data_IF_562183984227
#
_entry.id   IF_562183984227
#
_cell.length_a   1.000
_cell.length_b   1.000
_cell.length_c   1.000
_cell.angle_alpha   90.00
_cell.angle_beta   90.00
_cell.angle_gamma   90.00
#
_symmetry.space_group_name_H-M   'P 1'
#
loop_
_entity.id
_entity.type
_entity.pdbx_description
1 polymer ?
#
# COMPACT_ATOMS: atom_id res chain seq x y z
N UNK A 1 50.84 -23.29 -4.49
CA UNK A 1 50.10 -22.55 -5.41
C UNK A 1 48.78 -22.86 -5.62
N UNK A 2 48.32 -23.94 -5.49
CA UNK A 2 47.03 -24.13 -5.56
C UNK A 2 45.60 -23.38 -4.98
N UNK A 3 46.30 -23.73 -3.60
CA UNK A 3 45.32 -23.20 -2.33
C UNK A 3 45.48 -21.41 -2.27
N UNK A 4 45.99 -21.21 -3.32
CA UNK A 4 46.84 -19.68 -2.93
C UNK A 4 45.50 -18.84 -4.03
N UNK A 5 45.98 -19.85 -5.29
CA UNK A 5 44.63 -19.42 -6.21
C UNK A 5 43.05 -19.20 -6.00
N UNK A 6 42.75 -20.21 -5.30
CA UNK A 6 40.98 -20.33 -4.88
C UNK A 6 41.19 -19.49 -3.79
N UNK A 7 42.30 -19.05 -2.74
CA UNK A 7 41.83 -17.94 -1.95
C UNK A 7 41.07 -16.70 -2.65
N UNK A 8 42.13 -16.23 -3.42
CA UNK A 8 42.39 -15.36 -3.83
C UNK A 8 40.83 -14.94 -4.91
N UNK A 9 40.60 -16.26 -6.05
CA UNK A 9 39.18 -16.28 -6.64
C UNK A 9 38.60 -16.39 -5.51
N UNK A 10 38.26 -16.38 -4.68
CA UNK A 10 36.91 -16.66 -3.62
C UNK A 10 36.95 -15.07 -2.83
N UNK A 11 37.98 -14.16 -2.52
CA UNK A 11 38.14 -13.09 -2.63
C UNK A 11 37.47 -12.07 -3.16
N UNK A 12 37.77 -12.50 -5.13
CA UNK A 12 37.16 -12.07 -5.68
C UNK A 12 35.67 -11.62 -5.84
N UNK A 13 35.44 -12.94 -6.02
CA UNK A 13 33.60 -13.90 -6.14
C UNK A 13 33.05 -12.71 -4.93
N UNK A 14 33.44 -12.58 -3.91
CA UNK A 14 32.72 -12.14 -2.50
C UNK A 14 32.72 -10.79 -2.65
N UNK A 15 34.09 -9.94 -3.14
CA UNK A 15 34.20 -8.90 -3.34
C UNK A 15 33.15 -8.08 -4.52
N UNK A 16 33.22 -9.01 -5.59
CA UNK A 16 32.00 -9.06 -6.81
C UNK A 16 30.69 -9.30 -6.45
N UNK A 17 30.12 -9.69 -5.32
CA UNK A 17 29.01 -10.19 -4.97
C UNK A 17 28.45 -8.70 -4.39
N UNK A 18 29.36 -8.24 -3.18
CA UNK A 18 29.40 -7.35 -2.36
C UNK A 18 29.15 -5.94 -3.13
N UNK A 19 30.25 -5.76 -3.69
CA UNK A 19 30.33 -4.91 -4.72
C UNK A 19 28.63 -4.12 -5.85
N UNK A 20 28.43 -5.34 -6.77
CA UNK A 20 27.42 -5.29 -7.76
C UNK A 20 26.10 -5.87 -6.91
N UNK A 21 25.90 -6.34 -6.28
CA UNK A 21 24.88 -6.96 -5.75
C UNK A 21 24.67 -5.97 -4.27
N UNK A 22 25.08 -6.00 -3.36
CA UNK A 22 24.70 -5.35 -2.53
C UNK A 22 24.58 -4.04 -1.92
N UNK A 23 26.14 -3.24 -2.11
CA UNK A 23 25.73 -1.52 -2.28
C UNK A 23 25.27 -0.90 -3.69
N UNK A 24 24.41 -2.00 -4.58
CA UNK A 24 24.13 -1.30 -5.20
C UNK A 24 22.82 -1.25 -5.31
N UNK A 25 21.86 -2.36 -4.94
CA UNK A 25 20.46 -2.88 -5.12
C UNK A 25 20.12 -2.56 -3.88
N UNK A 26 20.51 -3.19 -2.73
CA UNK A 26 19.96 -3.00 -1.03
C UNK A 26 19.98 -1.26 -0.32
N UNK A 27 21.73 -0.89 -0.54
CA UNK A 27 21.80 0.15 -0.25
C UNK A 27 22.45 1.16 -0.85
N UNK A 28 22.55 2.07 -1.65
CA UNK A 28 23.13 2.75 -2.44
C UNK A 28 23.82 3.76 -1.85
N UNK A 29 25.09 3.39 -1.61
CA UNK A 29 25.98 4.22 -1.16
C UNK A 29 27.17 4.96 -2.09
N UNK A 30 27.78 5.92 -1.60
CA UNK A 30 28.83 6.87 -2.39
C UNK A 30 30.05 5.97 -2.86
N UNK A 31 31.00 5.68 -4.21
CA UNK A 31 31.76 5.01 -4.43
C UNK A 31 33.27 5.00 -3.36
N UNK A 32 33.12 5.75 -2.42
CA UNK A 32 34.16 6.45 -1.32
C UNK A 32 33.93 5.64 -0.25
N UNK A 33 32.77 5.22 0.34
CA UNK A 33 31.80 4.35 1.26
C UNK A 33 32.29 3.28 0.95
N UNK A 34 31.79 2.96 -0.18
CA UNK A 34 32.04 1.70 -0.96
C UNK A 34 33.67 1.56 -1.15
N UNK A 35 34.55 1.80 -1.24
CA UNK A 35 36.14 1.55 -0.87
C UNK A 35 36.07 1.16 0.04
N UNK A 36 36.01 1.88 1.26
CA UNK A 36 36.26 1.67 2.66
C UNK A 36 35.98 0.76 3.12
N UNK A 37 34.52 0.65 2.36
CA UNK A 37 33.59 -0.82 3.08
C UNK A 37 35.03 -2.26 2.54
N UNK A 38 34.80 -1.97 1.65
CA UNK A 38 35.49 -2.77 0.77
C UNK A 38 37.10 -3.46 1.45
N UNK A 39 37.85 -2.02 1.80
CA UNK A 39 39.05 -2.61 2.34
C UNK A 39 38.61 -2.81 3.96
N UNK A 40 37.87 -2.45 4.61
CA UNK A 40 37.66 -2.87 5.53
C UNK A 40 37.09 -4.76 5.67
N UNK A 41 36.11 -5.15 4.73
CA UNK A 41 36.04 -6.54 4.46
C UNK A 41 37.43 -7.29 4.04
N UNK A 42 38.38 -6.70 3.20
CA UNK A 42 38.94 -7.53 2.61
C UNK A 42 40.49 -7.65 4.14
N UNK A 43 40.40 -6.98 5.07
CA UNK A 43 41.41 -7.11 6.15
C UNK A 43 40.24 -7.44 6.98
N UNK A 44 39.56 -7.76 7.28
CA UNK A 44 39.08 -8.74 8.17
C UNK A 44 38.61 -9.94 7.50
N UNK A 45 38.30 -10.08 6.68
CA UNK A 45 37.88 -11.73 6.27
C UNK A 45 38.86 -12.44 6.20
N UNK A 46 40.43 -12.31 6.40
CA UNK A 46 41.64 -13.36 7.16
C UNK A 46 41.38 -13.42 8.58
N UNK A 47 41.02 -12.75 9.03
CA UNK A 47 40.16 -13.13 10.33
C UNK A 47 39.80 -13.98 10.72
N UNK A 48 38.43 -13.43 9.90
CA UNK A 48 37.30 -14.41 10.35
C UNK A 48 37.38 -15.19 9.62
N UNK A 49 37.79 -15.76 8.63
CA UNK A 49 38.35 -17.40 8.08
C UNK A 49 39.00 -17.92 9.12
N UNK A 50 40.42 -16.98 9.43
CA UNK A 50 40.88 -18.01 10.34
C UNK A 50 40.32 -18.90 11.93
N UNK A 51 39.47 -17.72 12.34
CA UNK A 51 38.59 -17.78 13.41
C UNK A 51 37.59 -18.56 13.36
N UNK A 52 36.41 -18.67 11.92
CA UNK A 52 36.22 -19.79 11.54
C UNK A 52 36.70 -21.31 11.14
N UNK A 53 37.68 -21.13 11.04
CA UNK A 53 38.69 -22.45 10.52
C UNK A 53 38.97 -23.41 11.85
N UNK A 54 39.42 -22.45 12.63
CA UNK A 54 39.63 -22.82 14.26
C UNK A 54 38.64 -23.34 15.05
N UNK A 55 37.39 -23.26 14.45
CA UNK A 55 35.83 -22.97 15.36
C UNK A 55 35.72 -24.66 14.85
N UNK A 56 35.70 -25.48 15.71
CA UNK A 56 34.94 -27.28 16.05
C UNK A 56 33.85 -26.87 15.06
N UNK A 57 33.24 -26.23 15.55
CA UNK A 57 31.84 -26.26 14.97
C UNK A 57 31.89 -25.20 14.21
N UNK A 58 31.96 -25.78 12.13
CA UNK A 58 32.11 -24.81 11.00
C UNK A 58 30.50 -24.57 10.80
N UNK A 59 29.62 -25.02 11.38
CA UNK A 59 28.14 -24.53 10.75
C UNK A 59 28.14 -23.03 11.76
N UNK A 60 28.61 -22.66 12.54
CA UNK A 60 28.12 -21.56 13.47
C UNK A 60 28.33 -20.03 13.12
N UNK A 61 28.78 -20.21 11.83
CA UNK A 61 28.89 -19.24 11.30
C UNK A 61 28.18 -18.39 10.15
N UNK A 62 27.91 -19.05 9.09
CA UNK A 62 26.94 -19.07 8.05
C UNK A 62 25.67 -18.79 8.65
N UNK A 63 25.13 -19.05 9.01
CA UNK A 63 23.77 -18.95 10.02
C UNK A 63 24.10 -18.24 10.98
N UNK A 64 23.31 -17.13 11.31
CA UNK A 64 23.33 -16.31 12.55
C UNK A 64 22.85 -17.31 13.92
N UNK A 65 23.79 -18.22 14.49
CA UNK A 65 23.02 -18.25 15.90
C UNK A 65 22.09 -17.65 16.27
N UNK A 66 20.86 -18.59 16.15
CA UNK A 66 19.85 -18.33 16.84
C UNK A 66 18.53 -17.41 15.86
N UNK A 67 18.87 -17.72 15.12
CA UNK A 67 17.70 -17.78 14.09
C UNK A 67 16.47 -18.75 13.78
N UNK A 68 17.25 -20.74 14.98
CA UNK A 68 15.99 -21.55 15.06
C UNK A 68 14.74 -20.66 14.97
N UNK A 69 13.78 -20.72 14.22
CA UNK A 69 12.69 -19.97 14.02
C UNK A 69 11.71 -20.96 15.24
N UNK A 70 11.59 -20.25 16.04
CA UNK A 70 10.83 -21.17 17.48
C UNK A 70 10.46 -22.04 17.27
N UNK A 71 10.50 -23.30 17.48
CA UNK A 71 9.25 -24.20 16.91
C UNK A 71 8.46 -23.85 17.95
N UNK A 72 7.25 -23.28 17.19
CA UNK A 72 5.89 -22.59 17.81
C UNK A 72 5.77 -23.73 19.30
N UNK A 73 5.70 -23.15 20.15
CA UNK A 73 5.53 -23.64 21.56
C UNK A 73 4.30 -24.16 21.51
N UNK A 74 3.96 -25.39 21.96
CA UNK A 74 2.65 -26.07 21.42
C UNK A 74 1.87 -24.82 22.10
N UNK A 75 1.19 -24.03 21.44
CA UNK A 75 0.21 -22.82 22.24
C UNK A 75 -0.65 -23.98 23.01
N UNK A 76 -0.83 -23.71 24.16
CA UNK A 76 -1.81 -24.07 25.39
C UNK A 76 -3.35 -23.83 24.39
N UNK A 77 -4.21 -25.15 24.05
CA UNK A 77 -5.06 -25.22 23.64
C UNK A 77 -6.40 -24.27 24.49
N UNK A 78 -6.36 -23.84 25.88
CA UNK A 78 -6.83 -23.06 26.22
C UNK A 78 -6.74 -21.56 26.29
N UNK A 79 -5.20 -21.20 25.56
CA UNK A 79 -5.24 -19.95 25.54
C UNK A 79 -5.18 -19.74 24.40
N UNK A 80 -5.65 -20.47 23.12
CA UNK A 80 -6.17 -20.05 21.88
C UNK A 80 -7.68 -19.63 21.82
N UNK A 81 -8.10 -20.85 22.78
CA UNK A 81 -9.76 -20.97 22.49
C UNK A 81 -10.52 -20.01 23.83
N UNK A 82 -9.25 -19.49 24.97
CA UNK A 82 -9.82 -17.82 25.46
C UNK A 82 -9.42 -16.71 24.50
N UNK A 83 -8.28 -16.94 23.92
CA UNK A 83 -7.75 -15.51 22.91
C UNK A 83 -9.17 -15.55 21.29
N UNK A 84 -9.86 -16.39 20.90
CA UNK A 84 -10.98 -16.68 20.14
C UNK A 84 -12.32 -16.37 20.54
N UNK A 85 -11.86 -16.57 22.53
CA UNK A 85 -13.46 -15.92 22.72
C UNK A 85 -12.88 -14.48 22.97
N UNK A 86 -12.02 -14.31 23.28
CA UNK A 86 -11.88 -12.33 23.87
C UNK A 86 -11.45 -11.81 23.09
N UNK A 87 -11.14 -12.30 21.62
CA UNK A 87 -10.66 -11.43 20.07
C UNK A 87 -12.10 -10.64 20.12
N UNK A 88 -13.52 -11.02 19.94
CA UNK A 88 -14.23 -9.83 19.85
C UNK A 88 -14.65 -8.81 20.30
N UNK A 89 -14.73 -8.97 22.14
CA UNK A 89 -14.37 -7.94 22.76
C UNK A 89 -13.34 -6.85 22.97
N UNK A 90 -12.38 -7.75 22.58
CA UNK A 90 -10.84 -6.70 22.16
C UNK A 90 -11.01 -6.16 20.78
N UNK A 91 -11.53 -6.53 19.70
CA UNK A 91 -11.60 -5.83 18.52
C UNK A 91 -12.96 -4.75 19.19
N UNK A 92 -13.69 -4.73 19.50
CA UNK A 92 -14.60 -3.80 19.98
C UNK A 92 -14.42 -2.62 20.34
N UNK A 93 -13.68 -3.51 21.80
CA UNK A 93 -12.52 -2.23 22.60
C UNK A 93 -11.97 -1.13 21.60
N UNK A 94 -10.90 -2.15 20.98
CA UNK A 94 -10.15 -1.52 20.02
C UNK A 94 -10.71 -0.46 19.03
N UNK A 95 -12.00 -0.85 18.44
CA UNK A 95 -13.04 0.18 17.64
C UNK A 95 -13.22 1.11 18.44
N UNK A 96 -13.87 1.18 19.98
CA UNK A 96 -14.53 2.39 20.26
C UNK A 96 -13.19 3.25 20.87
N UNK A 97 -11.58 2.33 20.78
CA UNK A 97 -10.80 3.41 21.07
C UNK A 97 -10.60 4.25 19.71
N UNK A 98 -10.69 4.01 18.82
CA UNK A 98 -10.69 4.64 17.75
C UNK A 98 -11.24 5.48 17.39
N UNK A 99 -13.04 4.99 17.94
CA UNK A 99 -13.64 6.62 17.78
C UNK A 99 -13.39 7.49 18.29
N UNK A 100 -12.73 7.20 19.90
CA UNK A 100 -12.69 8.62 20.66
C UNK A 100 -11.91 8.87 20.38
N UNK A 101 -11.07 8.34 19.58
CA UNK A 101 -9.43 8.89 19.25
C UNK A 101 -10.33 9.85 17.95
N UNK A 102 -10.75 9.51 16.98
CA UNK A 102 -11.12 10.47 16.17
C UNK A 102 -11.99 11.65 16.59
N UNK A 103 -13.01 11.29 17.60
CA UNK A 103 -13.98 12.19 17.93
C UNK A 103 -13.04 13.41 18.50
N UNK A 104 -11.91 12.92 18.82
CA UNK A 104 -10.61 14.14 19.90
C UNK A 104 -9.74 14.81 18.57
N UNK A 105 -9.79 14.82 17.25
CA UNK A 105 -9.34 15.41 16.50
C UNK A 105 -9.54 16.84 16.12
N UNK A 106 -8.68 17.78 15.69
CA UNK A 106 -9.14 18.59 15.24
C UNK A 106 -10.16 18.86 13.87
N UNK A 107 -11.26 19.69 14.34
CA UNK A 107 -12.50 20.05 12.89
C UNK A 107 -11.72 20.00 11.39
N UNK A 108 -11.88 19.12 10.53
CA UNK A 108 -10.85 19.56 9.35
C UNK A 108 -11.28 20.97 8.78
N UNK A 109 -10.60 21.56 8.13
CA UNK A 109 -10.73 22.65 7.48
C UNK A 109 -11.20 22.81 5.95
N UNK A 110 -11.26 23.96 5.24
CA UNK A 110 -11.38 23.36 3.68
C UNK A 110 -9.90 23.07 3.10
N UNK A 111 -8.64 22.54 3.70
CA UNK A 111 -7.83 22.15 3.59
C UNK A 111 -7.25 21.51 4.16
N UNK A 112 -6.65 20.47 3.63
CA UNK A 112 -5.62 19.33 4.34
C UNK A 112 -4.29 19.15 3.85
N UNK A 113 -3.26 18.54 4.91
CA UNK A 113 -2.11 18.53 4.26
C UNK A 113 -1.63 17.06 4.44
N UNK A 114 -1.45 16.34 3.60
CA UNK A 114 -0.62 15.52 3.82
C UNK A 114 0.89 15.67 3.62
N UNK A 115 1.62 14.77 4.23
CA UNK A 115 3.09 14.25 4.30
C UNK A 115 3.71 13.30 3.80
N UNK A 116 4.44 13.71 2.37
CA UNK A 116 4.86 12.51 1.68
C UNK A 116 6.02 12.17 2.96
N UNK A 117 5.65 10.60 2.64
CA UNK A 117 6.30 9.61 2.86
C UNK A 117 6.97 8.61 2.31
N UNK A 118 7.98 7.96 2.82
CA UNK A 118 8.95 6.47 2.06
C UNK A 118 8.45 5.51 2.40
N UNK A 119 8.26 4.48 1.84
CA UNK A 119 8.18 3.33 2.43
C UNK A 119 8.54 2.66 3.61
N UNK A 120 9.88 3.25 4.13
CA UNK A 120 10.52 2.79 5.75
C UNK A 120 9.79 3.75 6.94
N UNK A 121 8.61 4.85 6.29
CA UNK A 121 8.32 6.31 7.01
C UNK A 121 8.80 7.11 6.92
N UNK A 122 10.04 7.12 6.68
CA UNK A 122 10.87 8.10 6.39
C UNK A 122 9.87 9.83 5.96
N UNK A 123 9.93 10.92 6.10
CA UNK A 123 9.67 12.18 6.00
C UNK A 123 10.37 12.50 4.69
N UNK A 124 9.59 12.49 3.45
CA UNK A 124 10.24 13.13 2.42
C UNK A 124 10.02 14.43 2.47
N UNK A 125 10.24 15.02 1.16
CA UNK A 125 10.01 16.82 0.74
C UNK A 125 8.65 16.87 0.26
N UNK A 126 8.07 16.52 0.07
CA UNK A 126 6.36 16.78 -0.45
C UNK A 126 5.46 17.29 0.44
N UNK A 127 4.60 18.39 0.14
CA UNK A 127 3.72 18.25 0.86
C UNK A 127 2.63 18.73 0.26
N UNK A 128 1.19 17.69 0.23
CA UNK A 128 0.31 17.41 -0.52
C UNK A 128 -1.01 18.04 0.53
N UNK A 129 -1.27 18.98 -0.79
CA UNK A 129 -2.17 19.77 -0.01
C UNK A 129 -4.09 19.56 -1.03
N UNK A 130 -5.03 18.68 -0.83
CA UNK A 130 -5.94 18.64 -0.47
C UNK A 130 -7.16 19.30 -0.53
N UNK A 131 -7.98 19.84 -1.00
CA UNK A 131 -9.46 20.91 -0.98
C UNK A 131 -10.03 19.79 -0.53
N UNK A 132 -11.06 19.49 0.64
CA UNK A 132 -11.68 19.07 1.26
C UNK A 132 -12.88 18.64 0.92
N UNK A 133 -13.57 19.43 -0.16
CA UNK A 133 -14.60 18.89 -1.03
C UNK A 133 -14.65 17.54 -2.07
N UNK A 134 -13.28 17.92 -2.75
CA UNK A 134 -12.47 17.03 -3.80
C UNK A 134 -12.52 15.78 -3.33
N UNK A 135 -11.99 15.48 -1.80
CA UNK A 135 -11.82 14.31 -0.87
C UNK A 135 -12.93 13.54 -0.94
N UNK A 136 -13.76 13.86 -0.29
CA UNK A 136 -15.20 13.21 -0.02
C UNK A 136 -15.77 12.33 -0.49
N UNK A 137 -15.93 12.71 -2.43
CA UNK A 137 -16.07 12.06 -3.00
C UNK A 137 -15.87 10.77 -3.13
N UNK A 138 -13.56 10.68 -3.43
CA UNK A 138 -12.98 9.97 -3.71
C UNK A 138 -13.50 8.94 -2.43
N UNK A 139 -13.36 9.31 -1.34
CA UNK A 139 -13.78 8.58 0.30
C UNK A 139 -14.69 7.62 -0.08
N UNK A 140 -15.86 8.37 -0.45
CA UNK A 140 -17.25 7.63 -0.55
C UNK A 140 -17.14 6.42 -1.58
N UNK A 141 -16.90 6.79 -2.82
CA UNK A 141 -16.68 5.66 -3.80
C UNK A 141 -15.63 4.28 -3.30
N UNK A 142 -14.83 4.87 -2.61
CA UNK A 142 -13.84 3.37 -1.89
C UNK A 142 -15.20 2.85 -0.79
N UNK A 143 -15.58 3.60 -0.23
CA UNK A 143 -16.50 2.79 0.86
C UNK A 143 -17.62 2.47 0.24
N UNK A 144 -18.21 2.72 -0.83
CA UNK A 144 -19.26 1.74 -1.64
C UNK A 144 -18.98 1.74 -2.80
N UNK A 145 -17.98 0.50 -2.64
CA UNK A 145 -17.11 0.40 -4.15
C UNK A 145 -18.66 -0.32 -5.19
N UNK A 146 -18.86 0.17 -6.37
CA UNK A 146 -20.10 -0.11 -7.75
C UNK A 146 -20.16 -1.69 -7.48
N UNK A 147 -20.79 -2.60 -7.46
CA UNK A 147 -20.97 -4.03 -7.55
C UNK A 147 -20.61 -4.35 -8.64
N UNK A 148 -19.19 -5.51 -8.95
CA UNK A 148 -18.56 -5.70 -9.97
C UNK A 148 -19.68 -6.42 -10.52
N UNK A 149 -20.28 -5.70 -11.85
CA UNK A 149 -20.80 -6.72 -12.96
C UNK A 149 -20.11 -7.29 -13.55
N UNK A 150 -19.76 -8.73 -13.35
CA UNK A 150 -19.27 -9.75 -13.51
C UNK A 150 -20.26 -10.20 -15.16
N UNK A 151 -20.09 -9.45 -16.17
CA UNK A 151 -20.34 -8.96 -17.43
C UNK A 151 -19.84 -11.06 -18.04
N UNK A 152 -20.69 -11.83 -17.90
CA UNK A 152 -20.75 -13.65 -17.91
C UNK A 152 -21.01 -13.46 -19.62
N UNK A 153 -20.70 -12.32 -20.29
CA UNK A 153 -21.32 -12.63 -21.74
C UNK A 153 -19.81 -13.04 -22.64
N UNK A 154 -19.47 -13.22 -22.06
CA UNK A 154 -17.90 -14.16 -23.06
C UNK A 154 -18.34 -15.66 -23.21
N UNK A 155 -19.51 -16.13 -23.22
CA UNK A 155 -19.86 -17.15 -24.27
C UNK A 155 -20.46 -16.88 -25.69
N UNK A 156 -18.92 -16.56 -26.44
CA UNK A 156 -19.46 -16.94 -27.63
C UNK A 156 -19.08 -18.06 -27.97
N UNK A 157 -20.67 -19.02 -27.92
CA UNK A 157 -21.11 -19.93 -28.50
C UNK A 157 -22.08 -19.63 -29.62
N UNK A 158 -21.57 -19.99 -30.71
CA UNK A 158 -22.36 -20.34 -32.52
C UNK A 158 -24.13 -20.28 -32.08
N UNK A 159 -24.22 -19.17 -32.74
CA UNK A 159 -26.12 -19.09 -33.26
C UNK A 159 -26.30 -20.53 -33.98
N UNK A 160 -26.98 -21.13 -33.64
CA UNK A 160 -28.31 -22.21 -34.21
C UNK A 160 -29.43 -21.33 -33.79
N UNK A 161 -29.72 -21.20 -35.40
CA UNK A 161 -30.97 -20.53 -35.88
C UNK A 161 -32.03 -21.11 -36.16
N UNK A 162 -33.08 -21.62 -35.22
CA UNK A 162 -34.44 -22.16 -35.78
C UNK A 162 -35.39 -21.05 -35.29
N UNK A 163 -35.85 -20.84 -36.20
CA UNK A 163 -37.44 -20.21 -36.44
C UNK A 163 -38.11 -20.06 -36.51
N UNK A 164 -39.62 -19.94 -36.25
CA UNK A 164 -40.89 -20.11 -36.38
C UNK A 164 -41.61 -20.72 -34.47
N UNK A 165 -42.34 -20.42 -34.86
CA UNK A 165 -43.90 -19.73 -35.08
C UNK A 165 -44.79 -18.94 -34.00
N UNK A 166 -45.23 -17.89 -34.57
CA UNK A 166 -46.76 -17.22 -34.14
C UNK A 166 -46.85 -17.70 -32.82
N UNK A 167 -47.34 -16.63 -31.66
CA UNK A 167 -49.10 -16.12 -31.24
C UNK A 167 -49.15 -14.94 -30.83
N UNK A 168 -49.73 -14.18 -31.86
CA UNK A 168 -50.90 -13.45 -30.67
C UNK A 168 -50.98 -13.22 -29.60
N UNK A 169 -51.65 -12.67 -28.68
CA UNK A 169 -52.73 -12.54 -27.83
C UNK A 169 -53.06 -11.27 -27.46
N UNK A 170 -53.68 -10.41 -28.12
CA UNK A 170 -54.13 -8.84 -27.59
C UNK A 170 -54.86 -8.98 -26.29
N UNK A 171 -54.83 -7.54 -25.95
CA UNK A 171 -55.86 -6.81 -24.47
C UNK A 171 -55.76 -7.24 -23.22
N UNK A 172 -55.13 -6.22 -22.27
CA UNK A 172 -56.63 -5.59 -21.96
C UNK A 172 -55.68 -4.38 -20.83
N UNK A 173 -55.81 -3.18 -21.32
CA UNK A 173 -56.16 -1.76 -20.47
C UNK A 173 -56.90 -1.93 -19.43
N UNK A 174 -56.42 -1.76 -18.01
CA UNK A 174 -57.08 -1.35 -16.53
C UNK A 174 -56.19 -0.66 -16.30
N UNK A 175 -56.89 0.73 -15.99
CA UNK A 175 -56.20 1.63 -15.06
C UNK A 175 -56.05 1.52 -13.52
N UNK A 176 -55.14 2.53 -13.31
CA UNK A 176 -55.54 3.02 -12.15
C UNK A 176 -54.75 2.69 -10.24
N UNK A 177 -53.92 3.50 -10.03
CA UNK A 177 -53.63 3.62 -8.96
C UNK A 177 -53.03 2.41 -8.32
N UNK A 178 -51.48 2.74 -8.29
CA UNK A 178 -50.10 2.13 -6.88
C UNK A 178 -49.24 3.22 -6.58
N UNK A 179 -49.11 4.09 -5.79
CA UNK A 179 -48.07 4.68 -5.01
C UNK A 179 -46.56 3.83 -5.62
N UNK A 180 -45.98 4.24 -6.21
CA UNK A 180 -44.32 4.61 -6.47
C UNK A 180 -43.56 5.00 -5.26
N UNK A 181 -43.59 4.22 -4.08
CA UNK A 181 -42.84 3.87 -2.85
C UNK A 181 -41.44 4.18 -2.85
N UNK A 182 -40.60 5.00 -3.66
CA UNK A 182 -39.74 5.27 -3.94
C UNK A 182 -38.55 5.31 -2.69
N UNK A 183 -39.54 4.73 -1.48
CA UNK A 183 -38.41 4.06 -0.08
C UNK A 183 -37.50 3.04 0.00
N UNK A 184 -37.83 2.03 -0.86
CA UNK A 184 -37.70 0.93 -0.46
C UNK A 184 -35.77 0.30 -1.03
N UNK A 185 -35.06 1.42 -1.39
CA UNK A 185 -34.16 1.26 -2.09
C UNK A 185 -32.89 1.85 -1.24
N UNK A 186 -33.35 1.83 -0.16
CA UNK A 186 -32.65 2.71 0.78
C UNK A 186 -32.74 1.50 1.97
N UNK A 187 -32.93 0.77 2.11
CA UNK A 187 -33.30 -0.36 3.26
C UNK A 187 -32.11 -1.59 2.80
N UNK A 188 -32.15 -1.79 1.26
CA UNK A 188 -31.05 -2.80 0.66
C UNK A 188 -29.41 -2.52 0.89
N UNK A 189 -29.17 -1.13 1.40
CA UNK A 189 -27.45 -1.23 1.71
C UNK A 189 -27.50 -1.75 3.49
N UNK A 190 -28.46 -2.04 3.63
CA UNK A 190 -28.01 -1.91 5.29
C UNK A 190 -27.50 -3.34 5.33
N UNK A 191 -27.58 -4.35 5.01
CA UNK A 191 -27.44 -6.00 4.91
C UNK A 191 -26.09 -6.48 4.03
N UNK A 192 -25.37 -5.53 3.69
CA UNK A 192 -23.30 -5.89 2.67
C UNK A 192 -23.12 -6.34 4.27
N UNK A 193 -22.49 -7.48 3.98
CA UNK A 193 -21.75 -8.57 5.54
C UNK A 193 -20.52 -7.50 5.59
N UNK A 194 -20.66 -6.97 7.32
CA UNK A 194 -20.21 -6.02 7.98
C UNK A 194 -18.71 -5.88 7.48
N UNK A 195 -18.70 -4.85 6.36
CA UNK A 195 -17.06 -4.54 5.46
C UNK A 195 -16.25 -4.23 6.66
N UNK A 196 -14.97 -5.24 6.83
CA UNK A 196 -14.29 -5.05 7.72
C UNK A 196 -13.69 -3.13 7.91
N UNK A 197 -14.00 -3.28 9.29
CA UNK A 197 -14.03 -1.51 9.43
C UNK A 197 -12.55 -1.17 9.06
N UNK A 198 -12.98 -0.03 7.68
CA UNK A 198 -11.51 -0.07 6.79
C UNK A 198 -11.15 1.45 7.57
N UNK A 199 -9.91 1.85 7.26
CA UNK A 199 -9.46 2.55 8.28
C UNK A 199 -10.05 4.28 7.54
N UNK A 200 -10.50 4.12 5.89
CA UNK A 200 -11.05 4.89 5.03
C UNK A 200 -12.38 5.21 5.65
N UNK A 201 -12.95 4.42 6.79
CA UNK A 201 -14.15 5.00 7.23
C UNK A 201 -13.80 6.10 8.63
N UNK A 202 -12.98 6.07 9.41
CA UNK A 202 -12.44 6.57 10.21
C UNK A 202 -11.47 8.33 10.02
N UNK A 203 -11.20 7.71 8.60
CA UNK A 203 -10.77 9.12 7.68
C UNK A 203 -11.92 9.92 7.05
N UNK A 204 -12.80 9.13 6.62
CA UNK A 204 -14.24 9.82 6.42
C UNK A 204 -15.22 10.63 7.32
N UNK A 205 -15.32 10.19 8.38
CA UNK A 205 -15.73 10.61 9.38
C UNK A 205 -15.05 11.71 10.26
N UNK A 206 -13.84 11.60 9.97
CA UNK A 206 -13.05 12.75 10.46
C UNK A 206 -13.43 13.74 9.37
N UNK A 207 -13.33 13.67 7.70
CA UNK A 207 -13.34 14.55 7.16
C UNK A 207 -14.87 15.18 7.42
N UNK A 208 -15.71 14.34 7.51
CA UNK A 208 -17.30 15.20 8.14
C UNK A 208 -17.45 15.79 9.18
N UNK A 209 -16.44 16.30 10.26
CA UNK A 209 -16.34 17.27 10.75
C UNK A 209 -15.88 18.38 9.97
N UNK A 210 -15.65 18.78 8.78
CA UNK A 210 -15.38 19.42 8.12
C UNK A 210 -15.96 20.97 8.18
N UNK A 211 -15.45 22.32 8.34
CA UNK A 211 -15.93 23.36 8.36
C UNK A 211 -15.24 24.36 7.32
N UNK A 212 -16.31 24.78 6.01
CA UNK A 212 -15.73 25.43 4.71
C UNK A 212 -14.94 26.89 5.78
N UNK A 213 -15.78 27.45 6.96
CA UNK A 213 -15.59 28.42 7.37
C UNK A 213 -13.94 28.61 7.54
N UNK A 214 -12.89 27.36 8.32
CA UNK A 214 -11.93 27.11 9.00
C UNK A 214 -11.09 27.12 7.39
N UNK A 215 -10.71 28.25 6.91
CA UNK A 215 -9.58 28.08 6.11
C UNK A 215 -8.35 27.80 6.50
N UNK A 216 -8.22 26.52 7.56
CA UNK A 216 -6.67 26.23 8.51
C UNK A 216 -6.49 24.76 7.60
N UNK A 217 -5.32 25.19 7.30
CA UNK A 217 -4.75 23.49 6.37
C UNK A 217 -4.12 22.89 7.82
N UNK A 218 -4.90 21.68 8.01
CA UNK A 218 -5.16 20.34 8.99
C UNK A 218 -4.08 19.54 8.48
N UNK A 219 -3.02 19.05 9.13
CA UNK A 219 -2.37 17.79 8.97
C UNK A 219 -2.98 16.22 9.35
N UNK A 220 -2.74 15.77 8.00
CA UNK A 220 -3.43 14.57 8.70
C UNK A 220 -2.68 13.79 9.48
N UNK A 221 -3.53 12.90 10.48
CA UNK A 221 -3.15 12.02 11.35
C UNK A 221 -1.93 11.08 10.78
N UNK A 222 -0.56 11.02 11.58
CA UNK A 222 -0.01 9.85 10.90
C UNK A 222 -0.55 8.46 11.27
N UNK A 223 -1.45 8.38 12.35
CA UNK A 223 -2.05 7.12 12.13
C UNK A 223 -3.34 6.86 11.24
N UNK A 224 -3.32 7.70 10.27
CA UNK A 224 -4.43 7.22 8.77
C UNK A 224 -2.70 6.59 7.64
N UNK A 225 -2.28 6.02 8.15
CA UNK A 225 -1.34 5.10 7.19
C UNK A 225 -2.06 4.69 5.75
N UNK A 226 -3.51 4.20 5.67
CA UNK A 226 -3.64 4.66 4.11
C UNK A 226 -4.70 5.62 3.56
N UNK A 227 -4.15 6.51 3.98
CA UNK A 227 -4.43 8.13 3.47
C UNK A 227 -3.03 8.25 2.61
N UNK A 228 -2.05 7.18 2.32
CA UNK A 228 -1.23 7.32 1.34
C UNK A 228 -1.68 7.19 -0.35
N UNK A 229 -2.43 5.99 0.42
CA UNK A 229 -3.29 5.49 -1.17
C UNK A 229 -4.73 6.51 -1.59
N UNK A 230 -4.95 6.89 -0.99
CA UNK A 230 -6.08 8.53 -0.89
C UNK A 230 -5.43 9.20 -1.83
N UNK A 231 -4.29 10.15 -1.29
CA UNK A 231 -3.76 11.07 -1.49
C UNK A 231 -2.67 11.04 -3.22
N UNK A 232 -2.49 9.70 -3.10
CA UNK A 232 -1.89 8.60 -4.53
C UNK A 232 -3.07 9.49 -5.82
N UNK A 233 -4.02 8.59 -5.46
CA UNK A 233 -5.47 8.67 -6.37
C UNK A 233 -5.41 10.01 -7.00
N UNK A 234 -5.90 10.90 -5.89
CA UNK A 234 -6.22 12.40 -6.08
C UNK A 234 -5.06 12.89 -6.98
N UNK A 235 -3.57 12.49 -6.59
CA UNK A 235 -2.65 13.13 -7.50
C UNK A 235 -2.64 12.61 -8.77
N UNK A 236 -3.29 11.39 -9.32
CA UNK A 236 -3.00 10.72 -9.91
C UNK A 236 -4.13 11.30 -10.75
N UNK A 237 -5.32 12.06 -10.45
CA UNK A 237 -6.70 12.27 -10.70
C UNK A 237 -5.88 13.88 -11.38
N UNK A 238 -5.03 14.64 -10.80
CA UNK A 238 -5.00 16.30 -11.55
C UNK A 238 -5.06 16.82 -10.33
N UNK A 239 -5.46 16.21 -8.90
CA UNK A 239 -6.26 17.12 -8.36
C UNK A 239 -5.27 17.78 -7.11
N UNK A 240 -5.54 19.04 -6.16
CA UNK A 240 -4.87 19.43 -5.17
C UNK A 240 -3.30 19.78 -5.83
N UNK A 241 -2.60 20.17 -4.85
CA UNK A 241 -1.06 21.36 -5.10
C UNK A 241 -0.07 20.33 -4.21
N UNK A 242 0.97 20.48 -4.59
CA UNK A 242 1.82 19.64 -4.28
C UNK A 242 3.08 20.65 -3.68
N UNK A 243 3.64 21.17 -2.24
CA UNK A 243 4.64 22.23 -2.02
C UNK A 243 6.07 21.04 -1.58
N UNK A 244 6.83 20.88 -2.97
CA UNK A 244 8.25 20.76 -2.42
C UNK A 244 9.06 21.69 -1.58
N UNK A 245 9.35 21.04 -0.71
CA UNK A 245 10.22 21.80 0.24
C UNK A 245 11.59 22.20 -0.44
N UNK A 246 12.24 21.18 -1.09
CA UNK A 246 13.83 21.15 -1.53
C UNK A 246 13.84 22.78 -2.39
N UNK A 247 12.51 22.48 -3.39
CA UNK A 247 12.22 23.53 -4.66
C UNK A 247 11.88 25.18 -4.34
N UNK A 248 11.70 24.81 -2.59
CA UNK A 248 10.55 26.41 -1.77
C UNK A 248 9.08 26.58 -2.83
N UNK A 249 8.79 25.56 -4.00
CA UNK A 249 7.42 25.81 -4.53
C UNK A 249 6.34 25.26 -4.65
N UNK A 250 5.05 25.52 -5.04
CA UNK A 250 4.22 24.90 -4.91
C UNK A 250 4.02 24.59 -6.58
N UNK A 251 3.41 23.40 -6.62
CA UNK A 251 3.26 22.84 -8.04
C UNK A 251 2.03 22.31 -7.38
N UNK A 252 1.05 22.03 -9.31
CA UNK A 252 -0.21 21.40 -9.09
C UNK A 252 -0.28 20.01 -9.32
N UNK A 253 -0.63 19.13 -8.76
CA UNK A 253 -0.92 17.96 -8.97
C UNK A 253 -0.15 17.39 -10.39
N UNK A 254 -1.36 17.72 -11.51
CA UNK A 254 -0.99 17.34 -12.81
C UNK A 254 0.87 17.88 -13.41
N UNK A 255 1.65 18.85 -12.17
CA UNK A 255 2.54 18.90 -12.64
C UNK A 255 3.27 17.66 -12.29
N UNK A 256 2.80 16.77 -11.21
CA UNK A 256 4.33 15.93 -10.50
C UNK A 256 4.34 14.69 -11.68
N UNK A 257 5.64 14.35 -11.86
CA UNK A 257 5.91 13.38 -12.08
C UNK A 257 6.07 12.08 -11.73
N UNK A 258 5.02 10.76 -12.26
CA UNK A 258 5.18 9.64 -11.75
C UNK A 258 5.47 8.59 -12.13
N UNK A 259 6.69 7.92 -11.77
CA UNK A 259 7.75 7.45 -12.21
C UNK A 259 7.52 5.75 -11.48
N UNK A 260 7.39 4.69 -11.92
CA UNK A 260 7.59 3.20 -11.37
C UNK A 260 8.60 3.16 -11.22
N UNK A 261 9.24 3.06 -9.80
CA UNK A 261 10.59 2.41 -9.79
C UNK A 261 10.66 1.13 -8.80
N UNK A 262 11.60 -0.10 -9.33
CA UNK A 262 12.22 -1.12 -8.68
C UNK A 262 12.35 -2.24 -10.00
N UNK A 263 12.86 -3.32 -9.16
CA UNK A 263 13.34 -4.38 -10.05
C UNK A 263 12.57 -5.57 -9.56
N UNK A 264 11.56 -6.65 -10.40
CA UNK A 264 10.58 -7.34 -10.29
C UNK A 264 10.62 -8.44 -9.10
N UNK A 265 9.28 -7.86 -8.61
CA UNK A 265 8.41 -8.31 -7.34
C UNK A 265 7.48 -7.49 -6.93
N UNK A 266 8.30 -6.56 -6.42
CA UNK A 266 7.87 -4.88 -6.00
C UNK A 266 8.13 -3.56 -6.49
N UNK A 267 6.86 -2.89 -7.10
CA UNK A 267 7.11 -1.70 -7.85
C UNK A 267 6.43 -0.76 -6.79
N UNK A 268 7.61 0.35 -6.75
CA UNK A 268 6.90 1.55 -5.89
C UNK A 268 6.87 2.93 -6.82
N UNK A 269 5.71 3.21 -6.54
CA UNK A 269 4.97 4.70 -7.28
C UNK A 269 6.22 5.38 -6.55
N UNK A 270 7.19 6.06 -7.66
CA UNK A 270 7.92 7.34 -7.05
C UNK A 270 7.10 8.71 -7.66
N UNK A 271 6.67 9.71 -6.74
CA UNK A 271 6.54 11.52 -7.07
C UNK A 271 7.16 12.01 -7.17
N UNK A 272 7.41 12.39 -8.00
CA UNK A 272 8.81 13.59 -8.32
C UNK A 272 7.89 15.39 -9.00
N UNK A 273 8.71 16.42 -8.29
CA UNK A 273 8.41 17.57 -9.00
C UNK A 273 8.89 17.74 -10.11
N UNK A 274 8.51 18.48 -10.99
CA UNK A 274 9.07 18.87 -12.35
C UNK A 274 10.81 18.93 -12.49
N UNK A 275 11.46 19.06 -11.08
CA UNK A 275 12.51 19.55 -10.77
C UNK A 275 13.18 18.02 -10.39
N UNK A 276 12.58 17.16 -10.36
CA UNK A 276 13.11 15.43 -10.25
C UNK A 276 13.97 15.71 -8.47
N UNK A 277 12.70 15.57 -7.91
CA UNK A 277 13.21 16.02 -6.13
C UNK A 277 11.88 14.87 -5.54
N UNK A 278 12.70 13.94 -5.17
CA UNK A 278 11.51 12.66 -4.88
C UNK A 278 10.83 13.16 -3.49
N UNK A 279 9.48 13.40 -3.48
CA UNK A 279 8.39 13.74 -3.03
C UNK A 279 7.51 13.03 -1.91
N UNK A 280 7.25 11.84 -2.77
CA UNK A 280 6.43 10.59 -1.65
C UNK A 280 6.93 9.28 -2.47
N UNK A 281 7.15 7.82 -1.62
CA UNK A 281 7.19 6.68 -2.46
C UNK A 281 5.82 5.87 -1.93
N UNK A 282 5.27 4.86 -2.70
CA UNK A 282 4.03 4.66 -2.37
C UNK A 282 3.88 3.10 -2.58
N UNK A 283 3.69 1.76 -1.96
CA UNK A 283 3.86 0.49 -2.20
C UNK A 283 2.92 0.16 -3.53
N UNK A 284 2.93 0.06 -4.38
CA UNK A 284 2.01 -0.64 -5.71
C UNK A 284 2.51 -2.03 -6.01
N UNK A 285 1.31 -2.88 -6.15
CA UNK A 285 1.97 -4.39 -6.78
C UNK A 285 1.37 -4.57 -7.74
N UNK A 286 2.12 -4.94 -8.86
CA UNK A 286 1.35 -5.59 -10.23
C UNK A 286 1.61 -6.25 -9.91
N UNK A 287 0.30 -7.39 -10.59
CA UNK A 287 0.27 -8.57 -10.18
C UNK A 287 0.33 -8.50 -11.77
N UNK A 288 1.45 -9.22 -12.38
CA UNK A 288 2.00 -9.75 -13.66
C UNK A 288 0.99 -10.64 -14.19
N UNK A 289 0.53 -10.15 -15.23
CA UNK A 289 -0.30 -11.11 -16.06
C UNK A 289 0.49 -12.04 -16.86
N UNK A 290 -0.11 -13.47 -16.37
CA UNK A 290 0.63 -14.78 -16.89
C UNK A 290 0.37 -14.64 -18.37
N UNK A 291 1.58 -13.94 -19.26
CA UNK A 291 1.60 -13.91 -20.55
C UNK A 291 0.68 -15.19 -21.23
N UNK A 292 0.00 -15.53 -21.64
CA UNK A 292 -1.06 -16.46 -22.17
C UNK A 292 0.02 -17.27 -23.12
N UNK A 293 0.44 -18.10 -23.52
CA UNK A 293 1.48 -18.69 -24.57
C UNK A 293 0.27 -18.65 -25.67
N UNK A 294 0.63 -18.16 -26.74
CA UNK A 294 -0.14 -18.11 -27.81
C UNK A 294 0.73 -19.65 -28.44
#
# INVERSE_FOLDING_TARGET
MLYFSIGIFSALVFAGFWWLYKDRVERPASPSLMLLRAGTYILVWPVLYWKWFKSEDKTRFITLPEFVMPQPRPVDPDIVKNSARNAPLEAQRAHQEWLTFVDALPQCGSHIMYKGTDIYGERLHGRFIFETADLLPVLFDRLNPKPVSLDTSDSDDESVNLSDEDSQQDSSESSDDDNVHDSDITSAWVNTPRLPNTQEHYIHRWLRTYDPTLFVCNVVPTSFNRFEYIASDMIEAGKGQVHCKRCVTVYEASDIKISDGGQGGWILGELHCPKDHLLARRKKIHFMRARSSK
#
